data_IF_832460240335
#
_entry.id   IF_832460240335
#
_cell.length_a   1.000
_cell.length_b   1.000
_cell.length_c   1.000
_cell.angle_alpha   90.00
_cell.angle_beta   90.00
_cell.angle_gamma   90.00
#
_symmetry.space_group_name_H-M   'P 1'
#
loop_
_entity.id
_entity.type
_entity.pdbx_description
1 polymer ?
#
# COMPACT_ATOMS: atom_id res chain seq x y z
N UNK A 1 -13.91 -0.63 -16.89
CA UNK A 1 -12.50 -1.44 -16.24
C UNK A 1 -12.64 -1.23 -14.39
N UNK A 2 -13.06 -2.13 -13.59
CA UNK A 2 -12.52 -2.05 -12.54
C UNK A 2 -11.28 -2.40 -12.41
N UNK A 3 -10.73 -1.04 -12.01
CA UNK A 3 -9.51 -1.05 -11.29
C UNK A 3 -9.68 -2.18 -10.15
N UNK A 4 -8.71 -3.15 -10.21
CA UNK A 4 -8.54 -3.66 -9.16
C UNK A 4 -7.76 -2.84 -8.37
N UNK A 5 -7.72 -2.33 -7.23
CA UNK A 5 -7.01 -2.18 -6.10
C UNK A 5 -5.95 -2.93 -6.13
N UNK A 6 -5.20 -3.70 -5.70
CA UNK A 6 -3.84 -4.92 -5.57
C UNK A 6 -2.93 -4.29 -7.16
N UNK A 7 -3.98 -3.80 -8.68
CA UNK A 7 -3.01 -3.77 -9.60
C UNK A 7 -2.70 -2.20 -9.86
N UNK A 8 -3.35 -1.14 -8.82
CA UNK A 8 -3.18 0.42 -8.84
C UNK A 8 -1.63 0.52 -7.70
N UNK A 9 -2.44 -0.08 -6.63
CA UNK A 9 -1.10 -0.30 -5.66
C UNK A 9 0.57 -0.41 -6.13
N UNK A 10 0.12 -1.74 -7.16
CA UNK A 10 1.21 -2.40 -7.11
C UNK A 10 1.79 -1.37 -8.59
N UNK A 11 1.18 -0.77 -9.01
CA UNK A 11 1.97 0.14 -9.95
C UNK A 11 2.69 1.03 -9.59
N UNK A 12 2.26 1.84 -8.46
CA UNK A 12 2.74 2.48 -7.33
C UNK A 12 3.69 2.29 -7.03
N UNK A 13 4.27 0.84 -6.61
CA UNK A 13 4.94 0.30 -5.84
C UNK A 13 6.23 -0.06 -7.13
N UNK A 14 5.72 -0.41 -8.19
CA UNK A 14 6.93 -0.60 -9.43
C UNK A 14 7.52 0.66 -10.16
N UNK A 15 6.50 2.03 -9.79
CA UNK A 15 6.71 3.28 -9.99
C UNK A 15 8.05 3.69 -9.06
N UNK A 16 8.33 3.02 -8.26
CA UNK A 16 8.97 3.99 -6.84
C UNK A 16 10.34 2.73 -7.38
N UNK A 17 9.94 2.24 -8.22
CA UNK A 17 11.30 0.99 -8.26
C UNK A 17 11.94 0.12 -7.04
N UNK A 18 10.85 0.00 -6.38
CA UNK A 18 10.50 -0.54 -4.92
C UNK A 18 10.24 -2.19 -5.58
N UNK A 19 10.35 -2.99 -4.97
CA UNK A 19 9.80 -4.90 -5.01
C UNK A 19 8.42 -4.65 -3.76
N UNK A 20 7.50 -5.56 -3.77
CA UNK A 20 6.60 -5.70 -2.59
C UNK A 20 7.31 -6.25 -1.82
N UNK A 21 8.28 -6.60 -1.41
CA UNK A 21 8.76 -7.06 -0.38
C UNK A 21 9.53 -5.93 0.43
N UNK A 22 10.18 -4.88 -0.11
CA UNK A 22 10.81 -4.02 0.19
C UNK A 22 9.70 -2.85 0.82
N UNK A 23 8.78 -2.80 0.61
CA UNK A 23 7.58 -2.06 0.95
C UNK A 23 7.21 -2.62 2.23
N UNK A 24 7.00 -3.77 2.58
CA UNK A 24 6.70 -4.93 3.52
C UNK A 24 8.12 -4.53 4.80
N UNK A 25 9.03 -4.42 4.21
CA UNK A 25 10.11 -4.45 5.04
C UNK A 25 9.89 -3.22 5.71
N UNK A 26 9.96 -2.13 4.74
CA UNK A 26 9.73 -0.42 4.98
C UNK A 26 8.42 -0.37 6.28
N UNK A 27 7.17 -1.11 6.12
CA UNK A 27 6.04 -0.91 6.82
C UNK A 27 6.56 -1.71 7.97
N UNK A 28 7.42 -2.70 8.37
CA UNK A 28 7.51 -3.57 9.60
C UNK A 28 8.56 -2.28 9.98
N UNK A 29 9.76 -1.83 9.45
CA UNK A 29 10.64 -1.51 10.39
C UNK A 29 10.43 -0.09 10.79
N UNK A 30 9.59 0.83 10.16
CA UNK A 30 9.03 2.02 10.14
C UNK A 30 7.69 2.39 11.14
N UNK A 31 6.75 1.14 11.61
CA UNK A 31 5.06 1.22 11.98
C UNK A 31 5.11 0.12 12.87
N UNK A 32 6.66 -0.96 13.07
CA UNK A 32 6.38 -1.99 13.56
C UNK A 32 5.20 -3.14 13.66
N UNK A 33 4.57 -3.39 12.24
CA UNK A 33 4.26 -4.13 11.28
C UNK A 33 4.54 -5.40 11.24
N UNK A 34 3.66 -6.32 11.95
CA UNK A 34 3.68 -8.05 12.13
C UNK A 34 3.45 -8.58 10.06
N UNK A 35 3.74 -7.36 8.97
CA UNK A 35 2.87 -7.93 7.65
C UNK A 35 4.10 -8.28 6.93
N UNK A 36 3.05 -9.57 5.94
CA UNK A 36 4.02 -10.29 5.25
C UNK A 36 3.62 -9.81 3.77
N UNK A 37 4.73 -10.51 2.77
CA UNK A 37 3.99 -9.72 1.65
C UNK A 37 2.63 -10.36 0.70
N UNK A 38 2.56 -11.94 1.67
CA UNK A 38 1.04 -12.58 1.25
C UNK A 38 -0.21 -11.99 2.23
N UNK A 39 0.28 -11.66 3.50
CA UNK A 39 -0.79 -10.82 4.03
C UNK A 39 -1.26 -9.21 3.27
N UNK A 40 -0.53 -8.80 2.91
CA UNK A 40 -0.37 -7.29 2.58
C UNK A 40 -1.13 -7.68 0.41
N UNK A 41 -0.47 -8.44 0.10
CA UNK A 41 -1.29 -8.98 -1.49
C UNK A 41 -2.73 -9.30 -0.96
N UNK A 42 -3.28 -10.58 -0.06
CA UNK A 42 -4.38 -10.55 -0.09
C UNK A 42 -5.29 -9.73 0.89
N UNK A 43 -4.48 -8.59 1.77
CA UNK A 43 -5.29 -7.67 2.19
C UNK A 43 -5.90 -6.02 0.98
N UNK A 44 -4.84 -6.55 -0.29
CA UNK A 44 -5.18 -5.72 -1.62
C UNK A 44 -6.56 -6.52 -2.31
N UNK A 45 -6.33 -7.78 -2.35
CA UNK A 45 -7.08 -8.49 -3.36
C UNK A 45 -8.45 -9.00 -2.71
N UNK A 46 -8.67 -8.45 -1.41
CA UNK A 46 -10.12 -8.74 -0.84
C UNK A 46 -10.66 -7.22 -0.51
N UNK A 47 -9.95 -6.31 -0.85
CA UNK A 47 -9.65 -4.77 -0.58
C UNK A 47 -10.15 -4.45 0.88
N UNK A 48 -9.63 -5.09 1.66
CA UNK A 48 -9.78 -5.06 3.13
C UNK A 48 -8.76 -4.49 3.87
N UNK A 49 -8.07 -3.39 2.94
CA UNK A 49 -7.06 -2.44 3.72
C UNK A 49 -7.30 -1.38 4.77
N UNK A 50 -7.40 -1.43 5.38
CA UNK A 50 -7.31 -0.72 6.99
C UNK A 50 -7.30 1.07 6.14
N UNK A 51 -7.82 2.23 6.98
CA UNK A 51 -7.16 3.54 7.00
C UNK A 51 -5.43 3.37 7.20
N UNK A 52 -5.20 3.09 8.36
CA UNK A 52 -3.79 3.56 8.81
C UNK A 52 -3.13 2.15 8.27
N UNK A 53 -3.00 1.20 7.66
CA UNK A 53 -2.50 0.77 6.73
C UNK A 53 -2.05 1.56 5.27
N UNK A 54 -2.95 2.08 4.88
CA UNK A 54 -3.50 2.70 3.55
C UNK A 54 -1.95 4.28 3.90
N UNK A 55 -2.49 4.36 5.14
CA UNK A 55 -1.32 5.69 5.51
C UNK A 55 0.45 5.55 5.43
N UNK A 56 -0.09 4.26 5.98
CA UNK A 56 1.65 3.71 6.21
C UNK A 56 1.92 3.35 5.05
N UNK A 57 1.24 2.74 3.86
CA UNK A 57 1.84 2.67 2.52
C UNK A 57 2.30 3.51 1.71
N UNK A 58 1.11 4.13 1.81
CA UNK A 58 1.27 5.94 1.10
C UNK A 58 2.86 6.45 1.70
N UNK A 59 3.34 6.69 3.46
CA UNK A 59 4.68 6.99 3.71
C UNK A 59 5.50 6.20 3.22
N UNK A 60 5.70 4.79 2.98
CA UNK A 60 6.83 4.45 2.81
C UNK A 60 6.64 4.23 1.25
N UNK A 61 6.11 4.48 0.42
CA UNK A 61 5.91 5.19 -0.83
C UNK A 61 6.13 6.27 -1.41
N UNK A 62 6.37 6.99 -0.15
CA UNK A 62 6.76 8.90 -0.69
C UNK A 62 5.73 9.72 -1.16
N UNK A 63 3.72 8.93 -0.52
CA UNK A 63 3.00 9.69 -1.07
C UNK A 63 2.04 10.22 -0.04
N UNK A 64 1.46 11.60 -0.40
CA UNK A 64 0.60 11.13 1.06
C UNK A 64 -0.90 11.02 0.50
N UNK A 65 -1.91 11.09 1.52
CA UNK A 65 -3.15 10.94 1.43
C UNK A 65 -3.98 12.03 1.55
N UNK A 66 -4.49 12.80 0.67
CA UNK A 66 -5.38 14.01 0.98
C UNK A 66 -6.78 13.44 0.27
N UNK A 67 -7.19 14.26 1.47
CA UNK A 67 -9.10 14.38 1.44
C UNK A 67 -9.39 15.72 0.58
N UNK A 68 -9.49 15.35 -1.22
CA UNK A 68 -10.60 16.51 -2.16
C UNK A 68 -12.20 16.17 -2.32
N UNK A 69 -12.54 17.29 -1.20
CA UNK A 69 -14.04 17.16 -1.55
C UNK A 69 -14.39 17.09 -3.24
N UNK A 70 -15.11 16.30 -3.71
CA UNK A 70 -16.03 15.89 -4.86
C UNK A 70 -16.58 17.51 -5.41
N UNK A 71 -16.25 18.25 -6.46
CA UNK A 71 -17.28 19.14 -7.08
C UNK A 71 -18.48 18.61 -7.25
#
# INVERSE_FOLDING_TARGET
MKSNLRNEIKSYIVRQGMTMQEVVDLLRDEHGGSDSVSNLSNKLQRESLRYIEAVQLADALGYEIIWQKRR
#
